data_IF_869406666858
#
_entry.id   IF_869406666858
#
_cell.length_a   1.000
_cell.length_b   1.000
_cell.length_c   1.000
_cell.angle_alpha   90.00
_cell.angle_beta   90.00
_cell.angle_gamma   90.00
#
_symmetry.space_group_name_H-M   'P 1'
#
loop_
_entity.id
_entity.type
_entity.pdbx_description
1 polymer ?
#
# COMPACT_ATOMS: atom_id res chain seq x y z
N UNK A 1 16.97 4.98 -24.75
CA UNK A 1 15.63 5.83 -24.50
C UNK A 1 14.63 5.03 -23.74
N UNK A 2 14.62 4.25 -22.71
CA UNK A 2 13.50 3.53 -22.09
C UNK A 2 13.27 3.78 -20.69
N UNK A 3 14.21 4.06 -20.13
CA UNK A 3 14.21 4.56 -18.55
C UNK A 3 13.08 5.69 -18.10
N UNK A 4 12.85 6.96 -18.64
CA UNK A 4 12.07 7.25 -18.84
C UNK A 4 10.63 7.32 -18.98
N UNK A 5 10.16 6.60 -19.71
CA UNK A 5 8.64 6.31 -19.57
C UNK A 5 8.16 5.80 -18.64
N UNK A 6 9.15 4.76 -18.03
CA UNK A 6 8.78 3.57 -17.01
C UNK A 6 8.87 4.16 -15.62
N UNK A 7 9.63 5.30 -14.90
CA UNK A 7 8.93 5.95 -13.81
C UNK A 7 7.74 6.84 -13.89
N UNK A 8 6.96 6.99 -15.11
CA UNK A 8 6.06 7.49 -15.22
C UNK A 8 5.05 6.43 -14.62
N UNK A 9 4.58 5.62 -15.34
CA UNK A 9 4.26 4.19 -14.38
C UNK A 9 4.42 4.02 -13.74
N UNK A 10 5.47 3.84 -12.94
CA UNK A 10 5.30 3.50 -11.51
C UNK A 10 5.31 4.44 -10.59
N UNK A 11 5.08 5.82 -10.80
CA UNK A 11 4.61 6.93 -10.06
C UNK A 11 3.17 6.83 -9.94
N UNK A 12 2.81 6.52 -11.44
CA UNK A 12 0.67 6.69 -11.82
C UNK A 12 0.16 5.32 -10.91
N UNK A 13 1.34 4.51 -10.83
CA UNK A 13 0.78 3.03 -10.05
C UNK A 13 0.73 3.59 -8.29
N UNK A 14 2.13 4.22 -8.21
CA UNK A 14 1.94 4.64 -6.74
C UNK A 14 1.16 5.35 -6.66
N UNK A 15 0.06 6.39 -7.10
CA UNK A 15 -0.82 7.59 -6.91
C UNK A 15 -2.67 6.98 -6.73
N UNK A 16 -2.16 5.57 -7.97
CA UNK A 16 -3.32 5.01 -7.38
C UNK A 16 -3.38 4.29 -6.49
N UNK A 17 -2.07 3.18 -5.95
CA UNK A 17 -2.11 2.54 -4.64
C UNK A 17 -2.21 3.97 -3.37
N UNK A 18 -2.20 5.12 -3.45
CA UNK A 18 -2.08 5.68 -2.70
C UNK A 18 -3.51 6.28 -2.40
N UNK A 19 -4.85 6.37 -3.43
CA UNK A 19 -5.73 7.04 -3.72
C UNK A 19 -6.98 6.18 -3.12
N UNK A 20 -6.29 4.93 -3.48
CA UNK A 20 -7.22 3.56 -3.14
C UNK A 20 -6.93 3.05 -1.72
N UNK A 21 -6.14 3.85 -0.68
CA UNK A 21 -5.61 3.34 0.36
C UNK A 21 -6.39 4.26 1.46
N UNK A 22 -6.54 5.99 0.93
CA UNK A 22 -6.90 6.50 1.78
C UNK A 22 -8.64 6.46 1.51
N UNK A 23 -9.44 5.72 0.70
CA UNK A 23 -10.87 5.06 0.73
C UNK A 23 -11.15 4.18 1.76
N UNK A 24 -9.83 3.72 2.66
CA UNK A 24 -10.47 2.57 3.33
C UNK A 24 -10.41 3.28 4.91
N UNK A 25 -11.45 3.54 5.91
CA UNK A 25 -11.51 4.12 6.85
C UNK A 25 -10.30 4.06 8.07
N UNK A 26 -9.89 4.98 8.45
CA UNK A 26 -8.83 4.92 9.30
C UNK A 26 -7.03 4.25 9.00
N UNK A 27 -7.18 4.33 7.46
CA UNK A 27 -5.91 4.43 6.96
C UNK A 27 -5.56 5.83 6.56
N UNK A 28 -4.45 6.14 7.10
CA UNK A 28 -3.50 7.61 6.37
C UNK A 28 -2.63 7.33 5.59
N UNK A 29 -2.70 8.13 4.62
CA UNK A 29 -1.62 7.80 3.35
C UNK A 29 -0.53 9.18 3.52
N UNK A 30 0.60 9.40 3.10
CA UNK A 30 1.36 10.50 3.58
C UNK A 30 2.06 10.74 2.46
N UNK A 31 0.79 11.29 1.17
CA UNK A 31 0.54 11.86 0.20
C UNK A 31 1.54 13.07 -0.49
N UNK A 32 2.41 13.66 0.53
CA UNK A 32 3.41 14.12 0.63
C UNK A 32 4.74 13.73 0.29
N UNK A 33 4.67 12.74 0.81
CA UNK A 33 6.00 11.75 0.52
C UNK A 33 5.75 10.43 -0.36
N UNK A 34 5.13 10.88 -1.23
CA UNK A 34 5.31 10.02 -2.40
C UNK A 34 6.31 9.67 -3.49
N UNK A 35 7.10 8.96 -3.22
CA UNK A 35 8.19 9.20 -4.23
C UNK A 35 7.88 7.90 -5.20
N UNK A 36 8.85 7.97 -6.36
CA UNK A 36 8.70 7.23 -7.67
C UNK A 36 7.62 5.83 -7.93
N UNK A 37 8.26 5.55 -6.70
CA UNK A 37 7.42 4.12 -6.47
C UNK A 37 7.26 3.64 -4.98
N UNK A 38 7.24 4.43 -3.97
CA UNK A 38 6.76 4.37 -2.61
C UNK A 38 5.66 5.16 -2.42
N UNK A 39 4.35 4.29 -1.56
CA UNK A 39 3.71 5.13 -0.86
C UNK A 39 3.93 4.79 0.79
N UNK A 40 3.69 6.05 1.52
CA UNK A 40 3.89 5.23 3.18
C UNK A 40 2.56 5.65 3.61
N UNK A 41 1.98 4.81 4.45
CA UNK A 41 0.63 4.80 5.07
C UNK A 41 0.71 4.39 6.71
N UNK A 42 -0.01 4.74 7.20
CA UNK A 42 -0.39 4.63 8.25
C UNK A 42 -1.73 3.99 9.22
N UNK A 43 -1.73 3.76 10.04
CA UNK A 43 -3.16 2.32 10.40
C UNK A 43 -3.32 2.74 11.67
N UNK A 44 -2.63 3.62 12.36
CA UNK A 44 -3.02 3.84 13.60
C UNK A 44 -4.40 4.12 14.49
N UNK A 45 -4.87 4.80 13.19
CA UNK A 45 -6.42 5.24 13.51
C UNK A 45 -7.19 3.83 13.04
N UNK A 46 -6.67 3.08 12.81
CA UNK A 46 -7.62 1.41 13.04
C UNK A 46 -7.20 1.14 14.41
N UNK A 47 -8.37 -0.30 14.91
CA UNK A 47 -8.04 -0.94 16.31
C UNK A 47 -7.02 -2.06 15.51
N UNK A 48 -6.32 -2.19 14.80
CA UNK A 48 -5.55 -3.38 14.19
C UNK A 48 -4.44 -2.83 13.77
N UNK A 49 -3.44 -4.70 14.18
CA UNK A 49 -2.12 -4.24 14.68
C UNK A 49 -1.43 -4.57 12.93
N UNK A 50 -0.24 -3.36 12.57
CA UNK A 50 0.27 -3.43 11.34
C UNK A 50 0.88 -4.58 11.32
N UNK A 51 1.53 -5.16 12.88
CA UNK A 51 2.02 -6.59 12.61
C UNK A 51 1.48 -7.83 11.93
N UNK A 52 0.18 -8.03 12.63
CA UNK A 52 -0.99 -8.61 11.94
C UNK A 52 -0.91 -8.58 10.61
N UNK A 53 -1.46 -7.45 10.63
CA UNK A 53 -1.70 -6.54 8.92
C UNK A 53 -0.51 -7.46 7.75
N UNK A 54 0.69 -7.26 8.46
CA UNK A 54 1.63 -7.76 7.68
C UNK A 54 1.85 -9.05 7.49
N UNK A 55 1.46 -9.85 8.38
CA UNK A 55 1.49 -11.23 8.54
C UNK A 55 0.06 -12.15 7.31
N UNK A 56 -0.63 -11.21 7.71
CA UNK A 56 -1.90 -12.13 6.92
C UNK A 56 -1.68 -11.40 5.22
N UNK A 57 -1.28 -10.03 5.20
CA UNK A 57 -0.88 -9.69 3.87
C UNK A 57 0.20 -10.66 2.90
N UNK A 58 1.07 -10.78 3.83
CA UNK A 58 2.07 -12.23 3.43
C UNK A 58 1.36 -13.62 3.18
N UNK A 59 0.14 -14.00 3.44
CA UNK A 59 -0.41 -15.58 3.52
C UNK A 59 -0.84 -15.08 1.88
N UNK A 60 -1.45 -13.88 2.26
CA UNK A 60 -2.08 -13.81 0.34
C UNK A 60 -1.18 -13.78 -0.73
N UNK A 61 0.61 -13.33 -0.01
CA UNK A 61 1.44 -13.40 -1.40
C UNK A 61 2.26 -11.95 -1.58
N UNK A 62 1.17 -11.08 -0.34
CA UNK A 62 1.50 -9.69 -0.91
C UNK A 62 2.48 -9.00 0.33
N UNK A 63 3.92 -9.13 -0.28
CA UNK A 63 4.84 -8.31 0.89
C UNK A 63 5.02 -7.01 0.71
N UNK A 64 4.55 -6.31 1.88
CA UNK A 64 5.01 -4.83 2.48
C UNK A 64 6.08 -4.97 3.49
N UNK A 65 6.67 -3.78 3.80
CA UNK A 65 7.37 -3.22 4.69
C UNK A 65 6.57 -3.33 6.24
N UNK A 66 7.51 -3.77 7.12
CA UNK A 66 6.73 -3.79 8.61
C UNK A 66 6.85 -2.33 9.12
N UNK A 67 5.69 -2.19 10.01
CA UNK A 67 5.82 -0.31 10.39
C UNK A 67 7.11 -0.30 10.95
N UNK A 68 7.78 1.18 10.86
CA UNK A 68 8.96 1.38 11.26
C UNK A 68 7.76 2.66 11.81
N UNK A 69 8.16 3.25 13.25
CA UNK A 69 7.98 4.11 13.86
C UNK A 69 6.01 4.50 13.73
N UNK A 70 5.38 3.32 13.62
CA UNK A 70 3.81 3.18 13.02
C UNK A 70 3.44 3.30 11.68
N UNK A 71 4.83 3.82 10.51
CA UNK A 71 4.15 3.91 9.26
C UNK A 71 5.12 2.50 8.92
N UNK A 72 3.89 2.47 7.68
CA UNK A 72 4.31 1.24 7.06
C UNK A 72 4.45 2.04 5.23
N UNK A 73 4.93 1.35 4.18
CA UNK A 73 5.61 1.57 3.12
C UNK A 73 4.97 0.42 2.27
N UNK A 74 4.82 0.91 0.88
CA UNK A 74 4.70 -0.18 -0.08
C UNK A 74 5.45 0.48 -0.86
N UNK A 75 6.04 -0.42 -1.47
CA UNK A 75 7.02 -0.43 -3.15
C UNK A 75 6.27 -1.14 -3.89
N UNK A 76 5.99 -0.05 -5.00
CA UNK A 76 6.05 -0.45 -6.48
C UNK A 76 7.09 -0.95 -6.98
N UNK A 77 6.98 -1.72 -8.24
CA UNK A 77 8.04 -2.19 -8.61
C UNK A 77 7.80 -2.89 -10.30
N UNK A 78 8.36 -3.48 -11.16
CA UNK A 78 7.94 -3.43 -12.37
C UNK A 78 6.79 -4.48 -12.76
N UNK A 79 6.93 -5.47 -11.67
CA UNK A 79 6.25 -6.98 -11.54
C UNK A 79 4.80 -6.39 -11.04
N UNK A 80 4.47 -5.07 -10.32
CA UNK A 80 2.92 -4.45 -9.61
C UNK A 80 2.29 -4.01 -10.65
N UNK A 81 1.50 -4.82 -11.53
CA UNK A 81 0.07 -3.84 -12.52
C UNK A 81 -0.61 -3.48 -11.49
N UNK A 82 -1.79 -2.74 -12.54
CA UNK A 82 -2.97 -2.25 -11.70
C UNK A 82 -3.57 -3.34 -10.67
N UNK A 83 -3.85 -3.97 -11.43
CA UNK A 83 -4.49 -5.40 -10.38
C UNK A 83 -4.27 -6.04 -9.38
N UNK A 84 -2.36 -6.10 -9.53
CA UNK A 84 -1.80 -6.23 -7.94
C UNK A 84 -2.52 -5.06 -7.00
N UNK A 85 -2.57 -3.98 -7.29
CA UNK A 85 -2.67 -2.87 -6.59
C UNK A 85 -3.96 -3.10 -6.46
N UNK A 86 -4.93 -3.18 -6.89
CA UNK A 86 -6.41 -3.26 -6.60
C UNK A 86 -6.35 -4.52 -5.57
N UNK A 87 -5.45 -5.57 -6.05
CA UNK A 87 -6.02 -6.89 -5.04
C UNK A 87 -5.12 -6.54 -3.75
N UNK A 88 -3.95 -5.97 -3.24
CA UNK A 88 -3.42 -5.85 -2.17
C UNK A 88 -4.04 -4.80 -1.69
N UNK A 89 -5.01 -3.72 -2.23
CA UNK A 89 -6.05 -2.71 -1.34
C UNK A 89 -7.21 -3.33 -0.84
N UNK A 90 -7.63 -4.44 -1.79
CA UNK A 90 -8.83 -5.11 -1.18
C UNK A 90 -8.66 -5.73 -0.40
N UNK A 91 -7.14 -6.32 -0.24
CA UNK A 91 -6.89 -7.57 0.93
C UNK A 91 -7.00 -6.53 2.20
N UNK A 92 -6.43 -5.57 2.00
CA UNK A 92 -6.02 -4.46 3.12
C UNK A 92 -7.50 -4.11 3.73
N UNK A 93 -8.59 -3.72 2.73
CA UNK A 93 -9.69 -3.56 2.94
C UNK A 93 -10.57 -4.54 3.88
N UNK A 94 -10.46 -5.81 3.23
CA UNK A 94 -11.42 -7.12 4.23
C UNK A 94 -10.52 -7.28 5.24
N UNK A 95 -9.59 -7.31 5.51
CA UNK A 95 -8.34 -7.45 6.69
C UNK A 95 -8.72 -6.47 8.06
N UNK A 96 -8.89 -5.00 7.33
CA UNK A 96 -9.09 -4.11 8.58
C UNK A 96 -10.65 -3.81 8.84
N UNK A 97 -11.55 -4.22 7.47
CA UNK A 97 -13.10 -3.86 8.10
C UNK A 97 -13.72 -5.44 8.11
N UNK A 98 -13.16 -6.23 7.93
CA UNK A 98 -13.86 -7.90 8.44
C UNK A 98 -13.38 -8.14 9.24
N UNK A 99 -12.38 -7.96 9.73
CA UNK A 99 -12.46 -7.93 11.62
C UNK A 99 -13.51 -7.56 12.31
N UNK A 100 -14.42 -8.24 12.43
CA UNK A 100 -15.78 -8.04 13.39
C UNK A 100 -16.13 -9.39 13.80
#
# INVERSE_FOLDING_TARGET
>A
EKMRLRLKEDHDNALLLAGELEKIPGIYVYRDNIHINMVFFDISDTEYSSEKLVAELYEKGIRISPAENGTMRFVTHYWVDTEKILYAVDCIRQIITGAR
#
